data_IF_193998820044
#
_entry.id   IF_193998820044
#
_cell.length_a   1.000
_cell.length_b   1.000
_cell.length_c   1.000
_cell.angle_alpha   90.00
_cell.angle_beta   90.00
_cell.angle_gamma   90.00
#
_symmetry.space_group_name_H-M   'P 1'
#
loop_
_entity.id
_entity.type
_entity.pdbx_description
1 polymer ?
#
# COMPACT_ATOMS: atom_id res chain seq x y z
N UNK A 1 11.63 -43.49 -3.18
CA UNK A 1 11.91 -42.44 -2.64
C UNK A 1 10.13 -41.36 -2.25
N UNK A 2 10.56 -41.85 -0.62
CA UNK A 2 9.17 -40.70 -0.05
C UNK A 2 9.05 -39.56 -0.91
N UNK A 3 7.60 -38.79 -1.37
CA UNK A 3 7.69 -37.70 -1.20
C UNK A 3 7.98 -36.56 -0.24
N UNK A 4 8.76 -35.45 -0.55
CA UNK A 4 9.31 -34.53 0.17
C UNK A 4 8.06 -33.54 0.84
N UNK A 5 8.23 -33.67 1.86
CA UNK A 5 7.46 -32.45 3.05
C UNK A 5 6.42 -32.00 2.75
N UNK A 6 5.46 -32.94 2.94
CA UNK A 6 4.15 -32.71 3.70
C UNK A 6 3.82 -32.21 5.00
N UNK A 7 3.88 -30.69 4.78
CA UNK A 7 4.25 -29.76 5.90
C UNK A 7 2.97 -30.34 6.86
N UNK A 8 3.67 -30.41 8.14
CA UNK A 8 2.27 -30.87 8.89
C UNK A 8 1.39 -29.74 9.32
N UNK A 9 0.13 -30.45 8.99
CA UNK A 9 -1.40 -29.27 8.99
C UNK A 9 -1.01 -28.09 9.82
N UNK A 10 -0.60 -28.26 11.00
CA UNK A 10 -0.20 -26.70 11.99
C UNK A 10 0.85 -25.86 11.07
N UNK A 11 1.78 -26.12 10.70
CA UNK A 11 2.90 -25.45 9.87
C UNK A 11 2.23 -24.49 8.90
N UNK A 12 1.13 -25.11 8.15
CA UNK A 12 0.59 -24.58 7.02
C UNK A 12 -0.19 -24.07 7.40
N UNK A 13 -0.93 -24.00 8.16
CA UNK A 13 -1.76 -23.28 9.19
C UNK A 13 -1.20 -22.03 9.50
N UNK A 14 -0.19 -22.14 10.21
CA UNK A 14 0.64 -21.05 11.12
C UNK A 14 0.84 -19.61 9.42
N UNK A 15 1.32 -20.62 8.38
CA UNK A 15 2.37 -20.13 7.41
C UNK A 15 0.88 -19.03 6.81
N UNK A 16 -0.26 -19.92 6.35
CA UNK A 16 -1.36 -18.79 5.83
C UNK A 16 -2.00 -18.04 6.84
N UNK A 17 -1.82 -18.03 8.31
CA UNK A 17 -2.24 -16.89 9.04
C UNK A 17 -0.89 -15.74 8.66
N UNK A 18 0.14 -15.91 8.77
CA UNK A 18 1.22 -14.91 8.60
C UNK A 18 1.14 -14.42 7.40
N UNK A 19 0.93 -15.32 6.41
CA UNK A 19 0.78 -14.25 4.93
C UNK A 19 -0.53 -13.83 4.85
N UNK A 20 -1.52 -14.10 5.36
CA UNK A 20 -2.52 -13.12 5.20
C UNK A 20 -2.42 -11.86 6.35
N UNK A 21 -1.29 -11.61 7.73
CA UNK A 21 -1.08 -11.00 8.64
C UNK A 21 -0.24 -10.20 7.32
N UNK A 22 0.39 -9.85 6.78
CA UNK A 22 1.56 -9.68 6.03
C UNK A 22 0.98 -8.78 4.37
N UNK A 23 -0.23 -9.27 4.13
CA UNK A 23 -1.15 -8.97 2.73
C UNK A 23 -1.95 -7.69 3.70
N UNK A 24 -2.16 -7.58 4.96
CA UNK A 24 -2.70 -7.10 5.97
C UNK A 24 -2.08 -5.64 6.34
N UNK A 25 -0.54 -5.74 6.40
CA UNK A 25 0.20 -4.56 6.33
C UNK A 25 0.18 -4.03 5.13
N UNK A 26 0.66 -4.47 3.67
CA UNK A 26 0.62 -3.70 2.45
C UNK A 26 -0.49 -2.93 2.43
N UNK A 27 -1.96 -3.19 2.62
CA UNK A 27 -3.32 -3.16 2.59
C UNK A 27 -3.43 -1.75 3.42
N UNK A 28 -2.96 -1.88 4.64
CA UNK A 28 -2.95 -0.82 5.62
C UNK A 28 -2.14 0.60 4.77
N UNK A 29 -0.83 0.32 4.77
CA UNK A 29 -0.08 1.26 3.86
C UNK A 29 -0.78 1.80 3.17
N UNK A 30 -1.48 1.19 1.64
CA UNK A 30 -1.78 1.66 0.77
C UNK A 30 -3.24 2.40 0.95
N UNK A 31 -3.80 2.17 2.02
CA UNK A 31 -4.95 2.48 2.58
C UNK A 31 -4.36 4.26 3.04
N UNK A 32 -3.54 4.24 3.94
CA UNK A 32 -2.71 4.88 5.11
C UNK A 32 -2.25 6.07 4.20
N UNK A 33 -2.13 6.14 3.00
CA UNK A 33 -1.82 6.63 2.21
C UNK A 33 -2.65 7.73 1.18
N UNK A 34 -3.99 6.81 0.61
CA UNK A 34 -5.02 7.13 0.16
C UNK A 34 -5.92 7.99 1.03
N UNK A 35 -5.38 8.04 2.17
CA UNK A 35 -6.80 8.82 3.06
C UNK A 35 -5.70 9.72 3.63
N UNK A 36 -4.57 9.76 3.26
CA UNK A 36 -3.39 11.17 4.30
C UNK A 36 -3.29 10.58 5.63
N UNK A 37 -3.87 9.39 6.04
CA UNK A 37 -3.28 8.89 7.51
C UNK A 37 -1.82 8.69 7.67
N UNK A 38 -1.28 9.47 7.96
CA UNK A 38 0.37 9.24 8.62
C UNK A 38 0.38 7.64 9.46
N UNK A 39 -0.53 7.64 10.45
CA UNK A 39 -0.57 6.76 11.43
C UNK A 39 -1.19 5.22 11.09
N UNK A 40 -2.35 5.30 10.13
CA UNK A 40 -2.15 3.72 9.11
C UNK A 40 -0.92 3.35 8.38
N UNK A 41 -0.72 4.45 7.56
CA UNK A 41 0.69 3.72 7.24
C UNK A 41 2.16 3.63 7.65
N UNK A 42 2.18 4.21 8.65
CA UNK A 42 2.85 3.94 9.59
C UNK A 42 3.02 2.38 10.32
N UNK A 43 1.62 2.31 11.05
CA UNK A 43 1.14 0.71 11.42
C UNK A 43 1.40 -0.38 10.57
N UNK A 44 1.74 -0.04 9.01
CA UNK A 44 2.25 -1.09 8.70
C UNK A 44 4.27 -1.29 8.85
N UNK A 45 4.31 -0.91 9.44
CA UNK A 45 6.09 -1.11 9.11
C UNK A 45 6.31 -1.50 11.32
N UNK A 46 7.56 -1.86 10.90
CA UNK A 46 7.92 -1.99 12.45
C UNK A 46 8.72 -0.77 12.97
N UNK A 47 8.87 -0.18 14.00
CA UNK A 47 9.76 0.86 14.44
C UNK A 47 10.90 0.35 13.83
N UNK A 48 12.09 1.46 13.50
CA UNK A 48 13.02 1.71 13.32
C UNK A 48 13.06 0.81 11.99
N UNK A 49 11.98 0.72 10.68
CA UNK A 49 11.72 0.44 9.45
C UNK A 49 12.68 1.22 8.27
N UNK A 50 13.19 1.44 7.35
CA UNK A 50 13.55 2.07 6.52
C UNK A 50 12.68 2.17 5.01
N UNK A 51 12.72 2.77 4.43
CA UNK A 51 12.07 3.00 2.96
C UNK A 51 13.32 3.41 2.01
N UNK A 52 13.05 3.00 0.66
CA UNK A 52 13.92 3.64 -0.25
C UNK A 52 12.82 3.64 -1.15
N UNK A 53 12.08 5.10 -1.58
CA UNK A 53 11.04 4.86 -2.19
C UNK A 53 11.66 5.74 -3.58
N UNK A 54 12.74 5.61 -4.33
CA UNK A 54 13.52 6.05 -4.92
C UNK A 54 13.77 8.06 -5.12
N UNK A 55 12.64 8.84 -4.94
CA UNK A 55 12.97 10.25 -4.42
C UNK A 55 12.83 10.12 -3.16
N UNK A 56 12.90 9.27 -2.10
CA UNK A 56 13.31 9.08 -0.86
C UNK A 56 13.71 8.15 -0.59
N UNK A 57 15.16 7.92 0.45
CA UNK A 57 15.82 6.93 1.19
C UNK A 57 15.64 7.32 2.44
N UNK A 58 15.40 6.12 3.72
CA UNK A 58 14.85 6.90 5.46
C UNK A 58 14.41 5.97 6.18
N UNK A 59 13.88 6.51 7.10
CA UNK A 59 13.05 5.84 7.86
C UNK A 59 11.41 6.21 7.07
N UNK A 60 10.89 4.84 7.74
CA UNK A 60 9.73 4.71 7.55
C UNK A 60 8.82 5.94 8.30
N UNK A 61 8.85 6.47 9.10
CA UNK A 61 8.30 7.72 9.75
C UNK A 61 8.72 9.09 9.09
N UNK A 62 9.76 9.28 8.28
CA UNK A 62 9.75 10.76 7.58
C UNK A 62 8.85 10.53 6.54
N UNK A 63 9.12 8.87 5.64
CA UNK A 63 8.14 9.00 3.96
C UNK A 63 6.82 9.07 4.49
N UNK A 64 6.63 8.57 5.73
CA UNK A 64 4.71 8.69 6.17
C UNK A 64 4.45 9.97 6.11
N UNK A 65 5.55 11.03 6.74
CA UNK A 65 5.20 12.34 7.43
C UNK A 65 5.24 13.09 5.59
N UNK A 66 6.22 12.36 5.23
CA UNK A 66 6.16 13.18 3.21
C UNK A 66 5.12 13.16 2.74
N UNK A 67 4.90 11.45 2.70
CA UNK A 67 3.96 11.45 1.58
C UNK A 67 2.55 12.21 1.90
N UNK A 68 2.03 12.57 3.18
CA UNK A 68 0.83 13.15 3.58
C UNK A 68 0.91 14.75 3.03
N UNK A 69 2.21 15.15 3.42
CA UNK A 69 2.63 16.60 2.81
C UNK A 69 2.34 16.55 0.80
N UNK A 70 3.29 15.74 0.48
CA UNK A 70 3.00 15.83 -0.94
C UNK A 70 1.76 15.50 -1.61
N UNK A 71 1.22 14.45 -1.19
CA UNK A 71 0.17 13.92 -1.27
C UNK A 71 -1.13 14.84 -1.63
N UNK A 72 -1.28 15.78 -0.56
CA UNK A 72 -1.98 16.96 -0.83
C UNK A 72 -2.37 17.88 -2.11
N UNK A 73 -1.46 17.52 -3.15
CA UNK A 73 -1.60 18.04 -4.30
C UNK A 73 -2.83 17.46 -5.42
N UNK A 74 -2.86 15.76 -4.84
CA UNK A 74 -3.86 15.41 -5.71
C UNK A 74 -5.76 15.50 -5.27
N UNK A 75 -5.98 15.61 -6.07
CA UNK A 75 -7.81 15.48 -5.18
C UNK A 75 -8.22 14.44 -4.68
N UNK A 76 -8.09 13.58 -5.27
CA UNK A 76 -7.88 12.01 -4.91
C UNK A 76 -6.74 11.07 -5.91
N UNK A 77 -6.67 9.74 -5.03
CA UNK A 77 -5.49 8.52 -5.08
C UNK A 77 -6.31 7.51 -5.02
N UNK A 78 -5.61 6.60 -5.30
CA UNK A 78 -6.22 5.09 -5.50
C UNK A 78 -5.00 4.50 -5.71
N UNK A 79 -4.34 3.40 -4.43
CA UNK A 79 -3.68 2.45 -4.75
C UNK A 79 -4.10 1.11 -4.93
N UNK A 80 -3.92 0.50 -5.81
CA UNK A 80 -4.30 -1.00 -5.95
C UNK A 80 -3.31 -2.03 -5.67
N UNK A 81 -3.46 -2.99 -5.04
CA UNK A 81 -2.52 -3.83 -4.70
C UNK A 81 -3.18 -5.12 -5.35
N UNK A 82 -2.32 -5.76 -6.63
CA UNK A 82 -2.52 -6.58 -7.19
C UNK A 82 -1.93 -7.53 -6.86
N UNK A 83 -0.88 -8.10 -7.73
CA UNK A 83 -0.32 -9.62 -6.67
C UNK A 83 0.62 -9.98 -5.66
N UNK A 84 0.44 -10.29 -4.76
CA UNK A 84 1.47 -10.03 -3.61
C UNK A 84 2.15 -11.89 -3.73
N UNK A 85 3.24 -11.45 -3.86
CA UNK A 85 4.15 -12.96 -3.69
C UNK A 85 4.89 -12.79 -2.78
N UNK A 86 4.73 -14.08 -1.60
CA UNK A 86 5.35 -14.04 -0.40
C UNK A 86 5.95 -14.69 0.14
N UNK A 87 6.95 -15.10 0.67
CA UNK A 87 8.21 -16.34 0.71
C UNK A 87 8.05 -16.02 2.26
N UNK A 88 7.71 -17.36 3.17
CA UNK A 88 7.83 -17.10 4.51
C UNK A 88 9.19 -17.96 4.71
N UNK A 89 10.43 -17.23 5.50
CA UNK A 89 11.58 -17.84 5.59
C UNK A 89 12.04 -18.27 6.93
N UNK A 90 11.45 -18.46 7.50
CA UNK A 90 11.22 -18.97 9.14
C UNK A 90 9.93 -18.45 10.01
N UNK A 91 10.01 -18.99 11.33
CA UNK A 91 8.16 -18.42 12.32
C UNK A 91 8.69 -16.86 12.27
N UNK A 92 10.06 -15.72 11.96
CA UNK A 92 9.85 -14.91 12.22
C UNK A 92 10.50 -13.97 11.26
N UNK A 93 10.82 -14.54 9.92
CA UNK A 93 10.99 -13.80 8.76
C UNK A 93 10.37 -14.00 7.30
N UNK A 94 10.21 -13.14 6.77
CA UNK A 94 9.71 -13.08 5.69
C UNK A 94 9.63 -12.10 4.30
N UNK A 95 10.05 -12.14 2.92
CA UNK A 95 10.32 -11.61 1.85
C UNK A 95 8.52 -11.40 0.95
N UNK A 96 8.23 -10.07 0.40
CA UNK A 96 7.74 -10.10 -0.29
C UNK A 96 7.44 -9.03 -1.41
N UNK A 97 6.57 -9.42 -2.79
CA UNK A 97 7.09 -8.57 -3.92
C UNK A 97 5.34 -8.47 -3.92
N UNK A 98 4.96 -7.07 -3.86
CA UNK A 98 3.42 -6.56 -4.18
C UNK A 98 3.67 -5.67 -5.19
N UNK A 99 3.22 -6.45 -6.79
CA UNK A 99 2.71 -5.39 -7.69
C UNK A 99 1.18 -4.44 -7.15
N UNK A 100 1.68 -3.33 -7.89
CA UNK A 100 0.77 -1.61 -7.58
C UNK A 100 0.79 -1.09 -8.80
N UNK A 101 -0.56 -0.49 -8.80
CA UNK A 101 -1.09 0.28 -9.68
C UNK A 101 -1.74 1.38 -9.25
N UNK A 102 -1.33 2.67 -9.38
CA UNK A 102 -1.75 3.77 -8.46
C UNK A 102 -2.22 4.69 -9.69
N UNK A 103 -3.62 5.18 -9.21
CA UNK A 103 -3.57 6.45 -9.58
C UNK A 103 -3.91 7.96 -8.72
N UNK A 104 -3.40 8.69 -9.71
CA UNK A 104 -3.16 10.38 -8.87
C UNK A 104 -3.93 11.49 -9.83
N UNK A 105 -5.24 12.20 -9.35
CA UNK A 105 -5.58 12.51 -9.72
C UNK A 105 -5.40 14.04 -9.50
N UNK A 106 -5.09 14.62 -10.11
CA UNK A 106 -4.93 16.37 -10.07
C UNK A 106 -5.33 17.57 -11.16
N UNK A 107 -5.32 18.95 -10.97
CA UNK A 107 -5.68 19.91 -11.52
C UNK A 107 -4.42 20.24 -12.75
N UNK A 108 -4.84 20.20 -13.67
CA UNK A 108 -3.83 20.97 -14.36
C UNK A 108 -4.26 22.27 -15.38
N UNK A 109 -3.43 22.48 -16.31
CA UNK A 109 -3.65 23.94 -16.70
C UNK A 109 -4.76 23.03 -17.98
N UNK A 110 -5.49 23.98 -17.89
CA UNK A 110 -6.44 23.52 -19.24
C UNK A 110 -7.88 22.58 -18.47
N UNK A 111 -7.53 21.76 -17.11
CA UNK A 111 -8.91 20.83 -16.79
C UNK A 111 -8.03 20.06 -15.27
N UNK A 112 -8.13 18.75 -15.85
CA UNK A 112 -7.65 17.65 -14.28
C UNK A 112 -7.30 16.86 -15.47
N UNK A 113 -6.11 16.10 -14.67
CA UNK A 113 -5.28 14.97 -14.91
C UNK A 113 -5.10 13.82 -14.26
N UNK A 114 -4.87 12.73 -15.09
CA UNK A 114 -4.54 11.34 -14.67
C UNK A 114 -3.66 10.86 -14.50
N UNK A 115 -2.55 11.22 -13.19
CA UNK A 115 -1.03 10.43 -13.45
C UNK A 115 -1.45 8.67 -12.99
N UNK A 116 -1.09 7.87 -14.23
CA UNK A 116 -1.06 6.03 -13.34
C UNK A 116 0.29 6.12 -13.30
N UNK A 117 0.56 5.30 -11.98
CA UNK A 117 2.45 4.59 -11.83
C UNK A 117 1.75 3.55 -12.10
N UNK A 118 3.19 2.60 -12.43
CA UNK A 118 2.78 1.37 -12.32
C UNK A 118 4.78 0.64 -11.52
N UNK A 119 4.55 -0.19 -10.62
CA UNK A 119 5.70 -0.26 -10.00
C UNK A 119 5.47 -1.10 -8.55
N UNK A 120 6.59 -1.87 -8.01
CA UNK A 120 6.28 -3.19 -7.28
C UNK A 120 6.75 -2.68 -5.69
N UNK A 121 6.66 -3.06 -4.86
CA UNK A 121 6.90 -2.70 -3.32
C UNK A 121 7.96 -4.13 -3.43
N UNK A 122 8.87 -4.27 -3.02
CA UNK A 122 10.20 -5.62 -2.43
C UNK A 122 10.32 -5.02 -0.90
N UNK A 123 9.91 -6.15 -0.28
CA UNK A 123 9.88 -5.82 1.31
C UNK A 123 10.26 -7.18 2.00
N UNK A 124 10.88 -6.57 3.00
CA UNK A 124 11.37 -7.86 4.09
C UNK A 124 10.48 -7.17 5.05
N UNK A 125 9.82 -8.30 6.10
CA UNK A 125 9.12 -8.64 6.89
C UNK A 125 9.65 -9.24 8.23
N UNK A 126 9.29 -8.40 9.20
CA UNK A 126 9.35 -9.76 10.42
C UNK A 126 8.39 -9.83 11.62
N UNK A 127 8.35 -10.65 12.24
CA UNK A 127 7.50 -10.71 13.14
C UNK A 127 8.00 -10.73 14.83
N UNK A 128 7.48 -9.79 15.44
CA UNK A 128 7.64 -9.50 16.73
C UNK A 128 6.40 -9.44 17.71
N UNK A 129 6.66 -10.14 18.49
CA UNK A 129 5.60 -9.64 19.33
C UNK A 129 4.05 -10.51 18.81
N UNK A 130 4.20 -11.06 17.98
CA UNK A 130 2.76 -11.94 16.88
C UNK A 130 2.55 -10.88 16.06
N UNK A 131 3.49 -9.82 16.00
CA UNK A 131 2.70 -8.59 14.55
C UNK A 131 3.67 -9.06 13.49
N UNK A 132 3.40 -9.14 12.70
CA UNK A 132 3.98 -9.20 11.19
C UNK A 132 4.18 -7.78 10.47
N UNK A 133 4.87 -7.16 10.07
CA UNK A 133 5.11 -6.16 9.75
C UNK A 133 6.42 -5.85 8.86
N UNK A 134 6.69 -5.02 7.82
CA UNK A 134 7.67 -4.31 6.97
C UNK A 134 8.43 -3.64 8.30
N UNK A 135 9.68 -4.41 7.51
CA UNK A 135 11.28 -3.66 8.25
C UNK A 135 12.30 -2.82 7.12
N UNK A 136 11.73 -3.44 5.91
CA UNK A 136 12.63 -2.66 4.77
C UNK A 136 11.55 -3.04 3.46
N UNK A 137 11.40 -1.50 3.55
CA UNK A 137 10.67 -1.80 1.63
C UNK A 137 11.86 -0.81 0.40
N UNK A 138 11.57 -1.65 -0.64
CA UNK A 138 12.52 -0.88 -1.97
C UNK A 138 10.75 -0.56 -2.76
N UNK A 139 11.19 0.49 -3.26
CA UNK A 139 9.61 0.91 -3.78
C UNK A 139 10.49 0.79 -5.81
N UNK A 140 9.96 0.00 -6.57
CA UNK A 140 10.62 -0.32 -7.65
C UNK A 140 9.15 0.19 -8.79
N UNK A 141 10.11 1.35 -9.64
CA UNK A 141 9.15 1.95 -10.86
C UNK A 141 9.41 1.16 -11.96
N UNK A 142 7.59 0.64 -12.34
CA UNK A 142 8.68 -0.16 -13.70
C UNK A 142 7.85 1.51 -14.86
N UNK A 143 7.19 1.74 -15.10
CA UNK A 143 6.75 2.39 -15.58
C UNK A 143 5.39 4.01 -15.17
N UNK A 144 5.20 5.04 -15.77
CA UNK A 144 4.17 5.86 -15.76
C UNK A 144 3.52 6.42 -17.21
N UNK A 145 2.18 6.96 -16.46
CA UNK A 145 1.79 7.34 -17.82
C UNK A 145 1.18 9.09 -17.46
N UNK A 146 0.75 9.70 -18.08
CA UNK A 146 -0.19 10.64 -17.65
C UNK A 146 -0.83 11.29 -18.54
N UNK A 147 -2.16 11.65 -18.49
CA UNK A 147 -3.29 11.86 -19.50
C UNK A 147 -4.47 12.98 -19.07
N UNK A 148 -4.81 13.78 -19.92
CA UNK A 148 -5.90 14.32 -19.54
C UNK A 148 -7.03 13.53 -19.03
N UNK A 149 -7.84 14.48 -18.22
CA UNK A 149 -9.09 13.27 -18.07
C UNK A 149 -9.99 14.22 -18.65
N UNK A 150 -10.58 12.78 -19.74
CA UNK A 150 -11.18 13.09 -20.61
C UNK A 150 -13.01 13.54 -19.89
N UNK A 151 -14.14 13.79 -21.16
CA UNK A 151 -15.37 13.37 -20.38
C UNK A 151 -15.90 12.52 -18.90
N UNK A 152 -16.78 13.13 -17.73
CA UNK A 152 -16.58 12.19 -17.28
C UNK A 152 -17.89 10.99 -17.65
N UNK A 153 -17.86 10.11 -16.76
CA UNK A 153 -18.77 9.00 -16.89
C UNK A 153 -20.10 10.01 -16.83
N UNK A 154 -21.76 9.76 -17.48
CA UNK A 154 -22.68 10.02 -17.31
C UNK A 154 -23.53 9.66 -16.07
N UNK A 155 -22.81 9.94 -15.09
CA UNK A 155 -23.77 9.01 -13.94
C UNK A 155 -24.23 10.72 -12.88
N UNK A 156 -25.51 10.11 -12.11
CA UNK A 156 -25.43 10.83 -11.07
C UNK A 156 -25.11 10.45 -10.01
N UNK A 157 -23.78 11.65 -9.85
CA UNK A 157 -22.41 11.57 -8.87
C UNK A 157 -23.14 11.94 -7.85
N UNK A 158 -24.23 12.92 -7.22
CA UNK A 158 -24.66 13.11 -6.45
C UNK A 158 -25.68 12.25 -5.44
N UNK A 159 -26.07 10.95 -6.06
CA UNK A 159 -26.76 10.04 -5.77
C UNK A 159 -25.63 8.92 -4.81
N UNK A 160 -24.49 8.98 -5.43
CA UNK A 160 -23.18 8.33 -4.68
C UNK A 160 -22.64 9.26 -3.21
N UNK A 161 -22.14 8.31 -2.22
CA UNK A 161 -21.47 9.07 -1.71
C UNK A 161 -19.93 9.42 -1.98
N UNK A 162 -19.73 10.60 -2.21
CA UNK A 162 -18.44 11.48 -2.77
C UNK A 162 -17.26 11.07 -1.74
N UNK A 163 -16.36 10.74 -2.13
CA UNK A 163 -14.81 10.97 -1.29
C UNK A 163 -14.58 12.33 -0.75
N UNK A 164 -14.16 12.10 0.67
CA UNK A 164 -13.67 13.38 1.77
C UNK A 164 -12.85 14.01 1.39
N UNK A 165 -12.72 15.62 1.33
CA UNK A 165 -11.79 16.59 0.62
C UNK A 165 -10.94 16.41 1.91
N UNK A 166 -10.91 15.79 2.85
CA UNK A 166 -10.11 15.88 4.16
C UNK A 166 -9.37 14.60 4.10
N UNK A 167 -9.73 13.65 3.25
CA UNK A 167 -9.15 12.17 3.17
C UNK A 167 -8.88 11.53 4.62
N UNK A 168 -9.58 12.26 5.70
CA UNK A 168 -9.55 11.82 7.26
C UNK A 168 -11.19 11.19 6.73
N UNK A 169 -10.88 9.74 8.24
CA UNK A 169 -11.79 9.16 8.82
C UNK A 169 -11.90 7.55 7.85
N UNK A 170 -12.07 6.99 8.42
CA UNK A 170 -12.81 5.51 7.93
C UNK A 170 -13.56 5.29 6.92
N UNK A 171 -14.17 6.23 6.52
CA UNK A 171 -15.05 5.78 5.40
C UNK A 171 -16.61 5.19 5.84
N UNK A 172 -16.35 4.32 7.20
CA UNK A 172 -17.31 3.75 7.90
C UNK A 172 -18.26 4.79 9.01
N UNK A 173 -18.13 5.97 9.50
CA UNK A 173 -19.19 6.49 10.39
C UNK A 173 -20.53 6.04 9.81
N UNK A 174 -20.93 5.47 10.28
CA UNK A 174 -22.09 4.99 10.12
C UNK A 174 -22.95 5.44 10.42
N UNK A 175 -23.85 6.12 9.24
CA UNK A 175 -25.10 6.73 9.27
C UNK A 175 -25.52 6.53 8.03
#
# INVERSE_FOLDING_TARGET
>A
MPPADAALPGAAAADALAAEAIRQAALRYCRGVDRLDAGLMLSAYHDGATDDHGVFTGSAADLCARVVRSHRRYEATMHCVLNHAIEITDDSHATGEVYNVTYLLRAADGGRQLDTWWGRYLDRYECRDERWAIVHRVCVHEWTRSEPLGAAMPIEAQLFRQGREDRGGSGYDGK
#
